data_IF_654455897004
#
_entry.id   IF_654455897004
#
_cell.length_a   1.000
_cell.length_b   1.000
_cell.length_c   1.000
_cell.angle_alpha   90.00
_cell.angle_beta   90.00
_cell.angle_gamma   90.00
#
_symmetry.space_group_name_H-M   'P 1'
#
loop_
_entity.id
_entity.type
_entity.pdbx_description
1 polymer ?
#
# COMPACT_ATOMS: atom_id res chain seq x y z
N UNK A 1 -3.53 -5.40 18.21
CA UNK A 1 -3.19 -5.26 16.67
C UNK A 1 -4.04 -6.51 15.96
N UNK A 2 -4.00 -6.39 14.36
CA UNK A 2 -4.28 -7.50 13.64
C UNK A 2 -3.63 -8.74 13.57
N UNK A 3 -2.41 -8.90 14.04
CA UNK A 3 -1.14 -9.41 14.31
C UNK A 3 -1.15 -10.38 15.27
N UNK A 4 -1.24 -9.52 16.59
CA UNK A 4 -1.60 -10.31 17.67
C UNK A 4 -2.91 -11.03 17.59
N UNK A 5 -3.71 -10.39 17.09
CA UNK A 5 -5.29 -11.44 17.15
C UNK A 5 -4.88 -12.78 16.13
N UNK A 6 -3.99 -12.49 15.72
CA UNK A 6 -4.17 -13.88 14.40
C UNK A 6 -2.97 -14.70 15.32
N UNK A 7 -1.66 -14.30 15.82
CA UNK A 7 -0.98 -15.08 16.97
C UNK A 7 -1.59 -15.32 17.70
N UNK A 8 -2.31 -14.79 18.35
CA UNK A 8 -3.43 -15.85 20.18
C UNK A 8 -3.98 -16.64 19.28
N UNK A 9 -4.10 -17.47 17.91
CA UNK A 9 -5.20 -18.17 17.24
C UNK A 9 -5.06 -19.30 18.07
N UNK A 10 -5.66 -20.24 18.51
CA UNK A 10 -4.62 -21.68 19.20
C UNK A 10 -4.45 -22.62 18.22
N UNK A 11 -5.03 -22.61 16.45
CA UNK A 11 -4.65 -23.74 15.25
C UNK A 11 -3.16 -23.24 14.93
N UNK A 12 -2.81 -23.98 14.05
CA UNK A 12 -1.49 -24.01 13.69
C UNK A 12 -1.15 -23.86 11.95
N UNK A 13 -2.56 -22.95 11.93
CA UNK A 13 -3.24 -22.34 10.36
C UNK A 13 -1.73 -21.54 9.73
N UNK A 14 -1.52 -21.44 8.63
CA UNK A 14 -0.77 -20.58 7.68
C UNK A 14 -1.69 -19.21 7.30
N UNK A 15 -1.62 -18.21 7.81
CA UNK A 15 -2.61 -17.08 7.58
C UNK A 15 -1.65 -15.77 6.78
N UNK A 16 -2.31 -15.36 5.77
CA UNK A 16 -1.94 -14.49 4.80
C UNK A 16 -3.15 -12.86 5.28
N UNK A 17 -1.96 -11.71 5.50
CA UNK A 17 -3.13 -10.86 5.66
C UNK A 17 -2.38 -9.81 4.05
N UNK A 18 -3.48 -8.94 3.76
CA UNK A 18 -3.89 -8.70 2.03
C UNK A 18 -4.04 -7.16 2.12
N UNK A 19 -3.51 -6.16 2.44
CA UNK A 19 -3.88 -4.93 2.04
C UNK A 19 -4.27 -4.60 -0.09
N UNK A 20 -5.41 -4.50 -0.03
CA UNK A 20 -5.63 -4.08 -1.11
C UNK A 20 -6.21 -2.64 -1.55
N UNK A 21 -6.13 -2.44 -3.06
CA UNK A 21 -6.70 -0.83 -3.24
C UNK A 21 -5.12 -0.37 -3.75
N UNK A 22 -5.52 0.80 -4.40
CA UNK A 22 -4.37 1.82 -5.31
C UNK A 22 -3.57 1.64 -6.17
N UNK A 23 -2.74 2.44 -6.68
CA UNK A 23 -2.18 3.10 -5.91
C UNK A 23 -2.69 5.01 -6.55
N UNK A 24 -1.95 5.54 -7.26
CA UNK A 24 -2.13 7.00 -8.28
C UNK A 24 -3.58 6.62 -8.75
N UNK A 25 -4.90 6.87 -8.37
CA UNK A 25 -5.91 7.45 -9.58
C UNK A 25 -6.96 7.92 -8.96
N UNK A 26 -7.72 8.32 -9.84
CA UNK A 26 -8.90 9.45 -9.60
C UNK A 26 -10.12 9.01 -9.97
N UNK A 27 -11.34 9.47 -9.34
CA UNK A 27 -12.67 8.78 -9.36
C UNK A 27 -13.36 9.76 -9.35
N UNK A 28 -14.42 10.18 -10.48
CA UNK A 28 -15.25 10.70 -10.65
C UNK A 28 -14.69 12.33 -10.59
N UNK A 29 -13.53 13.08 -10.73
CA UNK A 29 -13.24 14.40 -10.67
C UNK A 29 -12.56 14.70 -12.02
N UNK A 30 -12.61 15.69 -12.01
CA UNK A 30 -11.84 16.34 -13.71
C UNK A 30 -10.59 15.83 -14.43
N UNK A 31 -10.14 15.67 -13.32
CA UNK A 31 -8.53 15.03 -14.02
C UNK A 31 -8.59 13.63 -13.46
N UNK A 32 -9.56 12.94 -13.67
CA UNK A 32 -9.96 11.03 -13.79
C UNK A 32 -8.83 10.98 -14.97
N UNK A 33 -8.35 10.01 -14.79
CA UNK A 33 -7.54 9.45 -15.88
C UNK A 33 -5.86 9.96 -15.65
N UNK A 34 -5.43 10.79 -15.02
CA UNK A 34 -3.98 10.86 -14.09
C UNK A 34 -3.73 10.11 -13.42
N UNK A 35 -2.65 9.42 -13.94
CA UNK A 35 -1.75 8.50 -12.85
C UNK A 35 -0.23 9.37 -12.71
N UNK A 36 -0.03 9.66 -11.36
CA UNK A 36 1.18 9.96 -10.85
C UNK A 36 2.52 8.80 -10.43
N UNK A 37 3.03 8.04 -11.46
CA UNK A 37 4.23 7.56 -11.48
C UNK A 37 5.25 7.65 -10.13
N UNK A 38 5.59 9.26 -9.97
CA UNK A 38 6.55 8.93 -8.79
C UNK A 38 6.36 8.98 -7.56
N UNK A 39 4.79 9.26 -6.76
CA UNK A 39 4.07 9.54 -6.42
C UNK A 39 3.98 7.79 -6.09
N UNK A 40 3.63 6.90 -6.87
CA UNK A 40 3.41 5.64 -6.72
C UNK A 40 4.72 4.76 -6.01
N UNK A 41 5.91 5.09 -6.73
CA UNK A 41 7.45 4.39 -6.42
C UNK A 41 7.57 5.29 -5.36
N UNK A 42 7.26 6.06 -4.83
CA UNK A 42 7.52 6.21 -3.24
C UNK A 42 6.80 6.14 -2.32
N UNK A 43 5.51 5.67 -2.78
CA UNK A 43 4.55 4.48 -1.55
C UNK A 43 5.19 3.25 -1.69
N UNK A 44 5.63 2.63 -3.12
CA UNK A 44 6.21 1.18 -3.34
C UNK A 44 7.87 1.27 -1.94
N UNK A 45 8.46 2.49 -2.38
CA UNK A 45 9.79 2.45 -1.77
C UNK A 45 9.17 2.69 -0.31
N UNK A 46 9.02 3.38 0.69
CA UNK A 46 7.75 2.55 1.83
C UNK A 46 7.76 1.67 2.34
N UNK A 47 7.42 0.64 1.35
CA UNK A 47 6.47 -0.43 1.34
C UNK A 47 8.04 -1.43 1.72
N UNK A 48 8.82 -1.29 0.66
CA UNK A 48 9.65 -1.42 0.35
C UNK A 48 10.99 -1.39 1.74
N UNK A 49 10.99 -0.61 2.20
CA UNK A 49 11.58 0.06 3.67
C UNK A 49 10.77 -0.81 5.01
N UNK A 50 9.94 -0.52 4.70
CA UNK A 50 8.84 -1.34 5.88
C UNK A 50 8.86 -0.18 6.58
N UNK A 51 8.47 1.47 6.16
CA UNK A 51 8.36 2.05 7.11
C UNK A 51 6.77 2.45 7.35
N UNK A 52 6.51 1.78 7.95
CA UNK A 52 5.20 2.38 8.43
C UNK A 52 4.65 3.19 8.95
N UNK A 53 5.55 3.72 9.46
CA UNK A 53 4.85 5.27 10.49
C UNK A 53 4.95 6.32 9.45
N UNK A 54 6.34 6.40 8.37
CA UNK A 54 6.15 7.68 7.41
C UNK A 54 4.69 7.08 6.69
N UNK A 55 5.16 5.99 6.29
CA UNK A 55 3.56 5.95 5.41
C UNK A 55 2.38 6.57 5.91
N UNK A 56 2.20 6.15 6.74
CA UNK A 56 1.21 6.21 7.98
C UNK A 56 0.97 8.51 8.32
N UNK A 57 2.08 8.88 8.40
CA UNK A 57 2.40 10.35 8.76
C UNK A 57 2.28 11.25 7.33
N UNK A 58 2.35 10.32 6.01
CA UNK A 58 1.33 11.28 4.88
C UNK A 58 0.06 12.09 5.19
N UNK A 59 0.50 13.51 4.79
CA UNK A 59 -0.48 14.64 5.01
C UNK A 59 -1.67 13.76 4.22
N UNK A 60 -3.10 14.32 4.16
CA UNK A 60 -4.45 13.76 3.53
C UNK A 60 -4.25 14.86 2.56
N UNK A 61 -3.94 16.12 2.80
CA UNK A 61 -3.66 16.91 1.42
C UNK A 61 -2.69 16.76 0.38
N UNK A 62 -1.67 16.36 0.54
CA UNK A 62 -0.46 15.79 0.30
C UNK A 62 -0.94 14.22 -0.49
N UNK A 63 -1.11 13.77 -0.39
CA UNK A 63 -2.23 12.45 -0.97
C UNK A 63 -3.07 12.73 -1.65
N UNK A 64 -3.88 13.57 -1.75
CA UNK A 64 -5.05 13.85 -2.37
C UNK A 64 -4.75 14.52 -3.95
N UNK A 65 -3.71 15.43 -3.77
CA UNK A 65 -3.00 16.22 -4.72
C UNK A 65 -2.10 15.24 -5.60
N UNK A 66 -0.89 14.88 -5.20
CA UNK A 66 -0.51 13.37 -5.56
C UNK A 66 -0.98 12.55 -6.36
N UNK A 67 -1.28 11.75 -5.46
CA UNK A 67 -2.12 10.54 -5.84
C UNK A 67 -3.55 10.22 -6.35
N UNK A 68 -4.35 11.48 -6.02
CA UNK A 68 -5.65 11.51 -6.42
C UNK A 68 -6.85 10.84 -5.02
N UNK A 69 -8.05 11.03 -4.96
CA UNK A 69 -9.10 10.51 -3.65
C UNK A 69 -8.96 8.72 -4.15
N UNK A 70 -8.26 8.40 -4.92
CA UNK A 70 -8.80 6.70 -4.90
C UNK A 70 -7.27 6.71 -4.16
N UNK A 71 -6.19 6.88 -4.36
CA UNK A 71 -5.08 6.48 -3.64
C UNK A 71 -4.67 6.59 -1.81
N UNK A 72 -5.56 7.56 -1.61
CA UNK A 72 -6.00 7.08 -0.02
C UNK A 72 -6.57 5.58 0.67
N UNK A 73 -6.39 4.31 -0.72
CA UNK A 73 -6.90 3.20 -0.90
C UNK A 73 -5.66 2.71 0.19
N UNK A 74 -4.41 3.50 -0.41
CA UNK A 74 -3.30 2.70 0.97
C UNK A 74 -2.91 2.66 2.34
N UNK A 75 -4.19 3.10 2.98
CA UNK A 75 -4.39 2.73 4.21
C UNK A 75 -4.66 1.32 4.57
N UNK A 76 -5.10 0.95 3.74
CA UNK A 76 -5.24 -0.58 3.45
C UNK A 76 -3.66 -1.59 3.47
N UNK A 77 -2.71 -1.00 3.06
CA UNK A 77 -1.82 -1.44 2.89
C UNK A 77 -0.78 -1.36 4.07
N UNK A 78 -0.81 -0.12 5.07
CA UNK A 78 -0.44 0.57 6.61
C UNK A 78 -1.28 -0.63 7.20
N UNK A 79 -2.83 -1.06 7.01
CA UNK A 79 -2.78 -2.10 7.72
C UNK A 79 -2.45 -3.60 7.55
N UNK A 80 -1.67 -4.15 6.83
CA UNK A 80 -1.36 -5.38 5.83
C UNK A 80 -0.19 -4.96 6.80
N UNK A 81 0.77 -4.22 6.76
CA UNK A 81 1.89 -4.07 6.70
C UNK A 81 2.05 -3.97 8.63
N UNK A 82 1.42 -3.06 9.46
CA UNK A 82 1.33 -3.12 10.92
C UNK A 82 0.90 -4.30 11.59
N UNK A 83 0.41 -5.52 10.63
CA UNK A 83 -0.09 -7.01 11.09
C UNK A 83 1.10 -7.79 11.67
N UNK A 84 1.75 -7.08 10.33
CA UNK A 84 3.36 -7.93 10.32
C UNK A 84 4.56 -7.54 11.28
N UNK A 85 5.27 -8.57 12.13
CA UNK A 85 6.19 -8.32 12.66
C UNK A 85 7.43 -8.21 12.28
N UNK A 86 7.90 -6.96 12.04
CA UNK A 86 9.88 -7.29 11.64
C UNK A 86 9.90 -7.58 9.96
N UNK A 87 9.33 -6.98 9.22
CA UNK A 87 9.55 -7.19 7.87
C UNK A 87 10.16 -6.30 7.02
N UNK A 88 10.28 -7.01 5.87
CA UNK A 88 11.14 -5.84 4.30
C UNK A 88 9.77 -6.29 3.54
N UNK A 89 9.41 -5.13 2.37
CA UNK A 89 8.81 -5.45 1.58
C UNK A 89 9.41 -5.39 0.42
N UNK A 90 9.04 -6.67 -0.71
CA UNK A 90 9.50 -6.74 -1.70
C UNK A 90 8.38 -6.51 -3.02
N UNK A 91 9.08 -5.44 -3.96
CA UNK A 91 8.39 -4.83 -4.90
C UNK A 91 8.46 -6.05 -5.87
N UNK A 92 6.64 -6.69 -6.61
CA UNK A 92 7.36 -7.88 -7.04
C UNK A 92 7.12 -7.40 -8.56
N UNK A 93 5.82 -6.47 -8.94
CA UNK A 93 5.61 -5.28 -9.86
C UNK A 93 5.18 -4.39 -9.85
N UNK A 94 4.96 -3.12 -10.38
CA UNK A 94 4.86 -1.89 -11.02
C UNK A 94 4.73 -0.87 -12.22
N UNK A 95 3.14 -1.57 -12.92
CA UNK A 95 2.99 -0.49 -14.11
C UNK A 95 2.25 0.49 -13.26
N UNK A 96 2.32 1.72 -14.36
CA UNK A 96 1.44 2.79 -14.68
C UNK A 96 0.35 2.51 -16.01
N UNK A 97 -0.93 2.32 -15.55
CA UNK A 97 -1.84 1.81 -16.47
C UNK A 97 -3.34 2.50 -17.16
N UNK A 98 -2.81 3.67 -17.58
CA UNK A 98 -3.78 4.90 -17.96
C UNK A 98 -4.62 4.08 -18.35
N UNK A 99 -4.65 3.12 -19.54
CA UNK A 99 -6.00 2.59 -19.45
C UNK A 99 -7.25 1.96 -18.93
N UNK A 100 -6.38 1.46 -18.06
CA UNK A 100 -7.46 1.48 -16.60
C UNK A 100 -7.26 2.61 -15.61
N UNK A 101 -6.63 3.58 -15.45
CA UNK A 101 -7.25 4.92 -15.08
C UNK A 101 -6.23 4.80 -13.79
N UNK A 102 -5.30 3.85 -13.56
CA UNK A 102 -4.59 3.68 -12.01
C UNK A 102 -2.81 3.46 -12.28
N UNK A 103 -2.05 3.67 -11.66
CA UNK A 103 -1.06 2.88 -11.20
C UNK A 103 -1.46 1.14 -10.25
N UNK A 104 -0.57 0.31 -11.37
CA UNK A 104 -0.82 -0.59 -10.50
C UNK A 104 0.32 -1.46 -9.51
N UNK A 105 0.53 -1.81 -8.29
CA UNK A 105 1.29 -1.85 -7.62
C UNK A 105 1.44 -3.51 -7.24
N UNK A 106 1.91 -4.12 -6.99
CA UNK A 106 2.10 -5.40 -6.06
C UNK A 106 3.85 -6.07 -5.57
N UNK A 107 3.65 -5.96 -4.13
CA UNK A 107 4.67 -5.93 -3.13
C UNK A 107 3.98 -7.21 -2.48
N UNK A 108 5.13 -8.04 -2.29
CA UNK A 108 4.95 -9.05 -0.72
C UNK A 108 5.98 -8.91 0.67
N UNK A 109 4.78 -8.62 1.81
CA UNK A 109 5.83 -8.82 2.77
C UNK A 109 6.73 -9.69 3.40
N UNK A 110 7.83 -9.60 3.95
CA UNK A 110 8.93 -10.75 3.85
C UNK A 110 9.35 -10.49 5.15
N UNK A 111 8.61 -11.63 6.19
CA UNK A 111 9.86 -11.50 7.48
C UNK A 111 11.21 -11.19 7.43
N UNK A 112 12.09 -10.57 8.08
CA UNK A 112 13.25 -10.09 8.36
C UNK A 112 13.41 -11.45 9.16
N UNK A 113 14.90 -11.87 9.05
CA UNK A 113 15.80 -12.73 9.54
C UNK A 113 16.14 -12.27 10.30
#
# INVERSE_FOLDING_TARGET
>A
MIGEAVAAFPGNDRVVVMGCGGISHRVGTADMGLVNEPFDRMILDLVARGDVEAMAELDDAYVLEQGGNGAFEIRNWIIAMAAMPHFHGEVICYEPVPEWITGLGIAELKLAA
#
